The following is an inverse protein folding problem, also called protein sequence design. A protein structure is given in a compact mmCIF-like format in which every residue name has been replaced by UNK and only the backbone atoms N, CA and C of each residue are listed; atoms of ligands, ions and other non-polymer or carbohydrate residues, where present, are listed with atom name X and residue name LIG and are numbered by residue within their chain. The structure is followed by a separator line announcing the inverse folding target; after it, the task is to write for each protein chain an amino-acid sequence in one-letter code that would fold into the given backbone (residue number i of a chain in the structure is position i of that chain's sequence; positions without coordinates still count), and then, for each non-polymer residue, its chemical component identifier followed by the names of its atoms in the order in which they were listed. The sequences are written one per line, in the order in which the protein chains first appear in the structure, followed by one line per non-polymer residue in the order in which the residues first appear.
data_IF_823547480038
#
_entry.id   IF_823547480038
#
_cell.length_a   1.000
_cell.length_b   1.000
_cell.length_c   1.000
_cell.angle_alpha   90.00
_cell.angle_beta   90.00
_cell.angle_gamma   90.00
#
_symmetry.space_group_name_H-M   'P 1'
#
loop_
_entity.id
_entity.type
_entity.pdbx_description
1 polymer ?
#
# COMPACT_ATOMS: atom_id res chain seq x y z
N UNK A 1 -4.57 -7.57 -23.59
CA UNK A 1 -5.59 -6.68 -23.52
C UNK A 1 -5.52 -5.95 -25.44
N UNK A 2 -6.86 -5.51 -25.98
CA UNK A 2 -6.66 -4.52 -26.98
C UNK A 2 -6.70 -2.84 -26.75
N UNK A 3 -5.59 -2.15 -27.52
CA UNK A 3 -5.36 -1.21 -27.07
C UNK A 3 -6.34 -0.30 -27.28
N UNK A 4 -7.32 -0.71 -28.05
CA UNK A 4 -8.91 0.31 -28.38
C UNK A 4 -9.50 0.37 -26.91
N UNK A 5 -9.51 -1.06 -26.21
CA UNK A 5 -10.55 -0.74 -24.94
C UNK A 5 -9.61 -0.28 -23.72
N UNK A 6 -8.33 -0.03 -23.78
CA UNK A 6 -7.61 0.36 -23.27
C UNK A 6 -7.49 1.84 -22.89
N UNK A 7 -7.30 2.53 -24.34
CA UNK A 7 -7.85 3.97 -24.55
C UNK A 7 -9.36 4.02 -24.22
N UNK A 8 -10.23 3.52 -24.39
CA UNK A 8 -11.80 3.64 -24.44
C UNK A 8 -11.54 4.27 -22.72
N UNK A 9 -11.33 2.97 -21.98
CA UNK A 9 -11.59 3.00 -20.20
C UNK A 9 -10.79 4.28 -20.00
N UNK A 10 -9.51 4.99 -20.10
CA UNK A 10 -8.43 5.59 -19.68
C UNK A 10 -8.79 7.06 -20.03
N UNK A 11 -9.20 7.33 -21.06
CA UNK A 11 -9.97 8.46 -21.95
C UNK A 11 -11.28 8.90 -21.05
N UNK A 12 -11.71 8.21 -19.80
CA UNK A 12 -12.60 9.33 -19.22
C UNK A 12 -12.65 9.71 -18.55
N UNK A 13 -12.98 11.23 -18.97
CA UNK A 13 -12.21 12.25 -18.30
C UNK A 13 -11.98 12.33 -16.55
N UNK A 14 -13.06 11.89 -16.06
CA UNK A 14 -13.47 11.75 -14.32
C UNK A 14 -11.70 10.68 -13.96
N UNK A 15 -11.77 9.07 -14.61
CA UNK A 15 -10.53 9.08 -14.12
C UNK A 15 -9.22 9.39 -14.85
N UNK A 16 -9.50 10.27 -16.04
CA UNK A 16 -8.05 10.55 -15.92
C UNK A 16 -7.72 11.89 -15.49
N UNK A 17 -8.68 13.16 -15.04
CA UNK A 17 -7.96 14.04 -14.12
C UNK A 17 -7.78 12.98 -12.68
N UNK A 18 -8.10 12.12 -12.31
CA UNK A 18 -7.49 11.58 -10.91
C UNK A 18 -6.63 10.84 -11.05
N UNK A 19 -6.09 10.10 -12.58
CA UNK A 19 -4.77 9.92 -12.70
C UNK A 19 -3.77 10.60 -12.63
N UNK A 20 -4.00 12.15 -13.09
CA UNK A 20 -3.34 13.71 -13.39
C UNK A 20 -3.28 13.96 -11.73
N UNK A 21 -4.10 14.19 -11.04
CA UNK A 21 -3.67 14.78 -9.62
C UNK A 21 -3.00 13.90 -9.06
N UNK A 22 -3.00 12.43 -9.23
CA UNK A 22 -2.18 11.48 -8.22
C UNK A 22 -0.90 11.61 -8.82
N UNK A 23 -0.41 11.46 -9.79
CA UNK A 23 0.75 11.37 -10.90
C UNK A 23 1.04 13.21 -10.29
N UNK A 24 0.97 13.72 -9.69
CA UNK A 24 1.56 15.06 -9.49
C UNK A 24 2.69 14.53 -8.21
N UNK A 25 4.01 15.61 -8.58
CA UNK A 25 5.36 15.39 -7.86
C UNK A 25 5.50 13.74 -7.19
N UNK A 26 4.95 13.09 -8.47
CA UNK A 26 5.50 11.83 -8.55
C UNK A 26 6.57 11.13 -9.60
N UNK A 27 7.23 9.62 -8.69
CA UNK A 27 7.44 9.33 -10.25
C UNK A 27 6.23 8.04 -11.00
N UNK A 28 6.33 8.07 -12.13
CA UNK A 28 5.03 7.35 -12.60
C UNK A 28 5.43 6.48 -14.10
N UNK A 29 5.16 4.95 -13.66
CA UNK A 29 6.02 3.82 -13.95
C UNK A 29 5.47 3.18 -15.43
N UNK A 30 5.17 3.44 -16.26
CA UNK A 30 4.57 2.52 -17.10
C UNK A 30 5.07 0.99 -16.74
N UNK A 31 3.64 0.15 -17.09
CA UNK A 31 3.98 -1.61 -17.31
C UNK A 31 3.37 -1.88 -18.72
N UNK A 32 4.36 -2.55 -19.18
CA UNK A 32 4.08 -2.94 -20.73
C UNK A 32 3.20 -4.01 -20.60
N UNK A 33 2.53 -4.59 -22.37
CA UNK A 33 2.13 -5.87 -21.81
C UNK A 33 2.65 -7.04 -21.89
N UNK A 34 4.18 -7.04 -22.40
CA UNK A 34 5.39 -7.98 -22.55
C UNK A 34 5.74 -7.94 -20.51
N UNK A 35 5.20 -7.42 -19.68
CA UNK A 35 5.69 -7.21 -18.64
C UNK A 35 6.89 -6.65 -18.07
N UNK A 36 7.41 -5.84 -18.87
CA UNK A 36 8.37 -5.16 -18.91
C UNK A 36 7.92 -3.60 -18.39
N UNK A 37 8.77 -3.19 -16.96
CA UNK A 37 8.53 -1.57 -16.69
C UNK A 37 8.85 -0.79 -17.70
N UNK A 38 8.66 0.26 -17.60
CA UNK A 38 9.12 1.53 -18.09
C UNK A 38 10.30 1.93 -17.59
N UNK A 39 11.29 3.14 -18.69
CA UNK A 39 12.40 3.79 -17.80
C UNK A 39 12.20 4.42 -16.71
N UNK A 40 13.01 4.22 -15.67
CA UNK A 40 12.97 5.35 -14.70
C UNK A 40 14.16 6.59 -14.31
N UNK A 41 13.81 7.79 -14.51
CA UNK A 41 12.70 8.33 -13.30
C UNK A 41 11.87 8.81 -15.00
N UNK A 42 10.68 8.61 -14.57
CA UNK A 42 9.32 9.11 -15.11
C UNK A 42 8.47 9.82 -14.67
N UNK A 43 7.72 10.50 -15.63
CA UNK A 43 6.50 11.41 -15.19
C UNK A 43 5.45 11.17 -16.32
N UNK A 44 3.94 11.58 -15.58
CA UNK A 44 3.15 11.51 -16.74
C UNK A 44 2.41 13.18 -16.56
N UNK A 45 2.23 14.43 -17.12
CA UNK A 45 1.95 15.75 -16.50
C UNK A 45 0.82 15.92 -17.58
N UNK A 46 0.41 15.65 -18.66
CA UNK A 46 -0.26 15.58 -19.34
C UNK A 46 -1.48 14.60 -19.69
N UNK A 47 -2.52 15.10 -20.10
CA UNK A 47 -3.56 14.05 -21.06
C UNK A 47 -2.88 12.98 -21.90
N UNK A 48 -2.40 13.67 -23.08
CA UNK A 48 -1.16 13.36 -24.31
C UNK A 48 -0.26 12.46 -23.91
N UNK A 49 0.16 12.37 -22.57
CA UNK A 49 1.17 11.35 -21.93
C UNK A 49 0.84 10.02 -22.03
N UNK A 50 -0.20 10.06 -20.88
CA UNK A 50 -0.63 9.09 -21.06
C UNK A 50 -1.14 8.14 -22.22
N UNK A 51 -2.07 8.95 -22.79
CA UNK A 51 -2.40 8.02 -24.37
C UNK A 51 -1.48 7.56 -24.96
N UNK A 52 -0.04 8.11 -24.80
CA UNK A 52 0.50 8.28 -25.83
C UNK A 52 1.70 6.73 -25.37
N UNK A 53 1.59 6.76 -23.85
CA UNK A 53 1.96 5.34 -23.71
C UNK A 53 1.34 4.47 -23.52
N UNK A 54 0.06 4.43 -23.71
CA UNK A 54 -1.07 3.58 -23.77
C UNK A 54 -1.11 3.24 -25.35
N UNK A 55 -0.63 3.72 -26.21
CA UNK A 55 -1.04 3.86 -28.35
C UNK A 55 0.86 2.79 -27.99
N UNK A 56 1.63 3.03 -26.84
CA UNK A 56 3.35 2.23 -27.18
C UNK A 56 2.61 0.97 -26.71
N UNK A 57 1.75 0.29 -25.56
CA UNK A 57 1.60 -0.54 -25.22
C UNK A 57 1.95 -0.77 -23.64
N UNK A 58 1.82 0.30 -22.95
CA UNK A 58 1.43 0.40 -21.92
C UNK A 58 0.00 -0.04 -21.39
N UNK A 59 -0.38 -0.88 -20.03
CA UNK A 59 -1.24 -1.56 -19.65
C UNK A 59 -1.54 -0.78 -18.57
N UNK A 60 -0.27 -0.76 -17.55
CA UNK A 60 -0.89 -0.70 -16.06
C UNK A 60 0.35 0.85 -15.39
N UNK A 61 0.29 1.33 -14.63
CA UNK A 61 0.83 2.53 -14.48
C UNK A 61 0.93 2.13 -13.03
N UNK A 62 2.12 2.63 -12.29
CA UNK A 62 2.87 2.77 -11.38
C UNK A 62 3.34 3.65 -10.28
N UNK A 63 3.00 4.23 -9.33
CA UNK A 63 3.45 6.02 -8.84
C UNK A 63 4.32 5.40 -7.23
N UNK A 64 5.22 6.37 -7.40
CA UNK A 64 6.09 6.32 -5.94
C UNK A 64 4.92 6.94 -4.86
N UNK A 65 5.17 5.86 -3.88
CA UNK A 65 4.83 5.93 -2.28
C UNK A 65 5.33 7.65 -1.90
N UNK A 66 6.67 8.00 -2.26
CA UNK A 66 7.06 9.54 -2.10
C UNK A 66 6.73 10.00 -3.20
N UNK A 67 6.89 11.67 -2.70
CA UNK A 67 6.34 13.19 -3.30
C UNK A 67 7.69 13.53 -3.43
N UNK A 68 7.97 14.50 -4.58
CA UNK A 68 9.37 14.73 -5.30
C UNK A 68 9.12 16.28 -5.43
N UNK A 69 9.95 16.98 -5.79
CA UNK A 69 10.16 18.60 -5.89
C UNK A 69 10.27 18.74 -7.56
N UNK A 70 11.27 17.60 -8.03
CA UNK A 70 11.02 17.02 -9.18
C UNK A 70 11.42 15.74 -9.99
N UNK A 71 10.80 14.95 -9.90
CA UNK A 71 10.60 13.38 -10.31
C UNK A 71 11.48 13.04 -10.93
N UNK A 72 12.37 13.65 -12.30
CA UNK A 72 13.17 13.48 -12.91
C UNK A 72 14.22 14.17 -13.09
N UNK A 73 14.86 14.69 -11.80
CA UNK A 73 15.61 14.57 -10.65
C UNK A 73 16.65 13.55 -10.51
N UNK A 74 15.83 12.48 -10.03
CA UNK A 74 15.71 11.21 -9.24
C UNK A 74 16.82 10.55 -10.30
N UNK A 75 17.31 10.82 -11.61
CA UNK A 75 18.33 10.23 -12.45
C UNK A 75 19.51 10.25 -12.02
N UNK A 76 19.73 11.77 -10.96
CA UNK A 76 21.13 12.15 -10.90
C UNK A 76 21.43 11.66 -9.36
N UNK A 77 20.26 11.46 -8.75
CA UNK A 77 20.78 11.15 -7.28
C UNK A 77 21.41 9.54 -6.96
N UNK A 78 22.46 10.11 -5.94
CA UNK A 78 23.28 8.39 -5.72
C UNK A 78 23.06 8.07 -4.48
N UNK A 79 23.02 9.36 -3.39
CA UNK A 79 22.75 8.48 -1.88
C UNK A 79 21.81 9.45 -1.29
N UNK A 80 20.97 8.68 -0.40
CA UNK A 80 20.31 9.10 0.54
C UNK A 80 19.82 10.51 0.89
N UNK A 81 21.25 11.18 1.63
CA UNK A 81 20.98 12.73 1.25
C UNK A 81 20.09 13.21 0.16
N UNK A 82 20.65 13.27 -1.08
CA UNK A 82 20.33 14.03 -2.43
C UNK A 82 19.30 13.47 -2.37
N UNK A 83 18.47 12.18 -2.18
CA UNK A 83 17.06 11.57 -2.55
C UNK A 83 16.27 12.56 -1.54
N UNK A 84 16.78 12.94 -0.22
CA UNK A 84 15.69 13.65 1.08
C UNK A 84 15.56 15.31 0.29
N UNK A 85 16.68 15.68 -0.02
CA UNK A 85 16.43 17.24 -0.53
C UNK A 85 15.66 17.05 -1.74
N UNK A 86 15.47 16.50 -2.48
CA UNK A 86 14.22 15.96 -3.67
C UNK A 86 13.17 15.93 -2.95
N UNK A 87 12.83 15.33 -1.84
CA UNK A 87 11.46 14.66 -1.11
C UNK A 87 10.52 15.61 -0.73
N UNK A 88 9.78 15.86 -0.93
CA UNK A 88 8.76 16.94 -0.49
C UNK A 88 7.53 16.39 0.26
N UNK A 89 8.00 15.44 0.76
CA UNK A 89 6.13 14.41 1.34
C UNK A 89 6.80 12.60 1.35
N UNK A 90 5.32 11.82 1.85
CA UNK A 90 5.47 10.96 1.88
C UNK A 90 4.15 10.22 1.79
N UNK A 91 3.30 9.38 1.04
CA UNK A 91 1.99 9.02 1.62
C UNK A 91 2.38 7.61 2.81
N UNK A 92 1.25 7.21 3.43
CA UNK A 92 1.89 5.78 4.12
C UNK A 92 1.04 4.50 3.39
N UNK A 93 1.55 3.74 2.57
CA UNK A 93 0.70 2.35 1.84
C UNK A 93 0.67 1.39 2.38
N UNK A 94 -0.47 0.32 2.94
CA UNK A 94 -0.15 -0.84 3.15
C UNK A 94 -0.87 -1.52 2.10
N UNK A 95 0.05 -2.32 1.56
CA UNK A 95 -0.80 -3.33 0.05
C UNK A 95 -0.92 -4.56 1.06
N UNK A 96 -1.98 -5.10 1.13
CA UNK A 96 -2.56 -5.78 1.77
C UNK A 96 -2.85 -7.09 0.28
N UNK A 97 -1.95 -8.66 0.13
CA UNK A 97 -2.27 -9.21 -0.59
C UNK A 97 -2.29 -10.85 -0.14
N UNK A 98 -3.09 -11.52 -0.82
CA UNK A 98 -3.67 -13.28 -0.67
C UNK A 98 -4.42 -13.51 -2.03
N UNK A 99 -4.28 -14.62 -2.19
CA UNK A 99 -4.78 -15.30 -3.01
C UNK A 99 -6.28 -14.86 -2.85
N UNK A 100 -6.82 -14.85 -1.71
CA UNK A 100 -8.40 -14.58 -1.84
C UNK A 100 -9.00 -13.63 -0.97
N UNK A 101 -9.96 -13.13 -1.61
CA UNK A 101 -10.49 -11.50 -1.61
C UNK A 101 -11.04 -11.42 -0.34
N UNK A 102 -12.09 -12.46 0.00
CA UNK A 102 -12.28 -12.71 1.50
C UNK A 102 -11.23 -12.42 2.77
N UNK A 103 -10.20 -12.87 2.21
CA UNK A 103 -9.30 -13.08 3.34
C UNK A 103 -8.65 -11.62 3.43
N UNK A 104 -8.66 -10.73 2.52
CA UNK A 104 -8.42 -9.50 2.01
C UNK A 104 -8.95 -8.75 2.45
N UNK A 105 -10.56 -8.59 2.50
CA UNK A 105 -12.03 -7.93 3.11
C UNK A 105 -11.34 -8.00 4.90
N UNK A 106 -11.29 -9.26 4.91
CA UNK A 106 -10.84 -8.71 7.04
C UNK A 106 -9.90 -8.17 7.47
N UNK A 107 -8.91 -8.28 7.04
CA UNK A 107 -7.85 -7.90 7.12
C UNK A 107 -7.66 -6.36 6.80
N UNK A 108 -8.12 -5.65 5.14
CA UNK A 108 -8.48 -4.44 4.97
C UNK A 108 -9.23 -3.41 6.38
N UNK A 109 -10.57 -4.19 6.58
CA UNK A 109 -11.21 -3.64 7.53
C UNK A 109 -10.63 -3.21 8.81
N UNK A 110 -9.50 -4.39 9.57
CA UNK A 110 -8.93 -4.51 10.54
C UNK A 110 -7.98 -3.64 10.38
N UNK A 111 -7.75 -3.16 9.48
CA UNK A 111 -6.53 -1.58 9.25
C UNK A 111 -7.12 -0.49 9.10
N UNK A 112 -8.27 -0.71 8.79
CA UNK A 112 -9.41 0.30 8.62
C UNK A 112 -9.82 0.83 10.29
N UNK A 113 -10.68 0.27 10.61
CA UNK A 113 -10.39 0.52 12.61
C UNK A 113 -9.07 0.81 12.98
N UNK A 114 -7.99 -0.18 12.76
CA UNK A 114 -6.97 0.61 13.19
C UNK A 114 -5.92 1.84 13.18
N UNK A 115 -6.32 2.33 11.67
CA UNK A 115 -6.31 3.58 11.56
C UNK A 115 -7.52 5.04 12.28
N UNK A 116 -8.76 4.06 12.22
CA UNK A 116 -9.77 4.97 13.18
C UNK A 116 -9.09 5.46 14.54
N UNK A 117 -8.87 4.09 15.37
CA UNK A 117 -8.08 4.17 16.56
C UNK A 117 -7.03 4.99 16.97
N UNK A 118 -6.32 5.39 15.67
CA UNK A 118 -5.02 6.29 15.93
C UNK A 118 -5.92 7.94 15.66
N UNK A 119 -7.22 8.01 15.43
CA UNK A 119 -8.00 9.50 15.21
C UNK A 119 -7.73 9.80 13.33
N UNK A 120 -7.31 8.71 12.74
CA UNK A 120 -6.95 9.51 11.25
C UNK A 120 -8.18 9.26 10.65
N UNK A 121 -8.45 10.17 10.54
CA UNK A 121 -9.99 10.21 9.86
C UNK A 121 -9.73 10.59 8.25
N UNK A 122 -8.72 10.85 7.69
CA UNK A 122 -8.38 10.59 6.07
C UNK A 122 -8.09 9.93 5.50
N UNK A 123 -8.11 9.13 5.54
CA UNK A 123 -7.92 7.64 4.84
C UNK A 123 -8.04 6.77 3.91
N UNK A 124 -7.80 5.87 3.06
CA UNK A 124 -8.56 5.70 1.34
C UNK A 124 -8.17 4.48 1.21
N UNK A 125 -8.81 3.24 1.02
CA UNK A 125 -8.94 1.78 0.04
C UNK A 125 -9.43 1.72 -1.27
N UNK A 126 -8.11 1.13 -1.37
CA UNK A 126 -8.77 0.83 -3.31
C UNK A 126 -8.28 -0.91 -2.99
N UNK A 127 -9.39 -1.61 -3.84
CA UNK A 127 -9.07 -3.02 -4.45
C UNK A 127 -7.64 -2.51 -5.54
N UNK A 128 -6.87 -3.96 -5.70
CA UNK A 128 -5.85 -3.61 -6.05
C UNK A 128 -5.55 -4.22 -7.63
N UNK A 129 -7.03 -4.63 -7.93
CA UNK A 129 -7.24 -5.13 -9.23
C UNK A 129 -6.76 -6.14 -9.16
N UNK A 130 -6.13 -7.04 -8.02
CA UNK A 130 -5.58 -8.75 -7.65
C UNK A 130 -6.62 -8.96 -7.16
N UNK A 131 -6.33 -9.45 -6.14
CA UNK A 131 -7.25 -10.37 -4.98
C UNK A 131 -6.70 -9.33 -3.65
N UNK A 132 -6.22 -8.49 -3.19
CA UNK A 132 -5.47 -7.68 -2.65
C UNK A 132 -6.67 -6.22 -2.19
N UNK A 133 -6.29 -6.07 -1.35
CA UNK A 133 -6.27 -4.14 -0.80
C UNK A 133 -5.31 -3.40 -0.98
N UNK A 134 -5.47 -1.80 -1.21
CA UNK A 134 -4.31 -0.95 -0.64
C UNK A 134 -5.06 -0.06 0.55
N UNK A 135 -4.33 0.55 1.18
CA UNK A 135 -4.94 1.38 1.82
C UNK A 135 -3.82 2.52 2.59
N UNK A 136 -4.67 3.65 2.05
CA UNK A 136 -3.54 4.86 2.02
C UNK A 136 -4.10 6.01 3.02
N UNK A 137 -2.73 6.79 3.94
CA UNK A 137 -3.22 7.72 4.43
C UNK A 137 -1.96 8.48 3.75
N UNK A 138 -2.93 9.98 3.39
CA UNK A 138 -1.60 10.54 2.46
C UNK A 138 -0.55 11.49 3.86
N UNK A 139 0.16 12.22 2.88
CA UNK A 139 1.44 12.93 3.66
C UNK A 139 0.63 14.61 4.33
N UNK A 140 -0.69 14.79 3.76
CA UNK A 140 -0.89 16.07 4.60
C UNK A 140 -1.59 15.74 6.38
N UNK A 141 -1.64 14.28 6.29
CA UNK A 141 -2.50 13.88 7.91
C UNK A 141 -0.86 13.82 8.83
N UNK A 142 -0.17 13.88 8.28
CA UNK A 142 1.30 13.41 9.02
C UNK A 142 1.94 14.96 10.18
N UNK A 143 1.92 14.62 11.17
CA UNK A 143 2.82 15.58 11.90
C UNK A 143 4.02 16.09 11.50
N UNK A 144 4.06 17.11 11.11
CA UNK A 144 5.56 17.92 10.73
C UNK A 144 6.95 17.39 11.03
N UNK A 145 6.84 17.22 12.43
CA UNK A 145 7.96 16.39 13.08
C UNK A 145 7.57 15.54 14.09
N UNK A 146 8.84 14.37 14.02
CA UNK A 146 8.43 13.54 15.14
C UNK A 146 9.83 13.31 15.88
N UNK A 147 10.24 13.42 17.12
CA UNK A 147 10.98 13.29 18.10
C UNK A 147 12.61 14.53 16.70
N UNK A 148 11.73 14.93 16.36
CA UNK A 148 12.76 16.74 16.11
C UNK A 148 13.39 16.47 14.54
N UNK A 149 12.75 15.48 13.99
CA UNK A 149 12.79 14.97 12.32
C UNK A 149 11.79 15.47 11.71
N UNK A 150 12.52 16.02 10.55
CA UNK A 150 11.03 16.57 9.35
C UNK A 150 10.24 15.01 9.28
N UNK A 151 9.36 14.79 8.90
CA UNK A 151 8.61 14.16 8.83
C UNK A 151 8.76 13.58 7.15
N UNK A 152 8.96 14.20 6.94
CA UNK A 152 9.01 14.06 4.81
C UNK A 152 11.00 13.47 4.80
N UNK A 153 11.44 13.80 5.84
CA UNK A 153 12.88 12.81 5.54
C UNK A 153 12.94 11.25 6.27
N UNK A 154 11.70 11.00 7.13
CA UNK A 154 11.45 9.47 7.63
C UNK A 154 11.39 8.66 7.09
N UNK A 155 11.32 8.58 5.48
CA UNK A 155 11.07 7.63 4.56
C UNK A 155 12.41 6.69 3.76
N UNK A 156 12.03 5.32 4.47
CA UNK A 156 11.12 4.34 4.63
C UNK A 156 11.24 4.30 5.71
N UNK A 157 11.63 4.70 6.61
CA UNK A 157 11.71 3.77 8.18
C UNK A 157 10.48 4.92 9.16
N UNK A 158 10.11 5.73 8.67
CA UNK A 158 9.04 5.68 9.53
C UNK A 158 7.54 4.93 9.01
N UNK A 159 7.46 4.63 7.52
CA UNK A 159 6.40 3.95 7.12
C UNK A 159 6.69 2.43 7.59
N UNK A 160 8.05 1.95 7.51
CA UNK A 160 8.50 0.09 7.98
C UNK A 160 7.73 0.36 9.34
N UNK A 161 7.79 1.31 10.38
CA UNK A 161 7.92 1.20 11.62
C UNK A 161 6.42 0.88 12.26
N UNK A 162 5.43 2.17 11.15
CA UNK A 162 4.16 1.69 11.62
C UNK A 162 3.43 1.06 10.78
N UNK A 163 4.11 0.33 9.70
CA UNK A 163 3.48 -0.63 9.14
C UNK A 163 3.69 -2.12 10.23
N UNK A 164 5.08 -2.01 10.92
CA UNK A 164 5.14 -3.40 11.45
C UNK A 164 4.09 -3.34 12.88
N UNK A 165 3.94 -2.16 13.16
CA UNK A 165 3.18 -1.81 14.24
C UNK A 165 1.56 -2.45 13.92
N UNK A 166 1.14 -1.29 13.01
CA UNK A 166 -0.34 -2.00 12.90
C UNK A 166 -0.55 -3.52 12.44
N UNK A 167 0.51 -4.33 11.61
CA UNK A 167 0.60 -5.32 11.56
C UNK A 167 0.13 -6.06 13.01
N UNK A 168 1.67 -5.73 13.67
CA UNK A 168 1.41 -6.20 15.34
C UNK A 168 -0.03 -6.58 15.93
N UNK A 169 -0.59 -5.17 16.06
CA UNK A 169 -1.94 -4.56 16.43
C UNK A 169 -2.97 -5.41 15.96
N UNK A 170 -3.75 -6.04 15.16
CA UNK A 170 -4.11 -6.41 13.61
C UNK A 170 -4.37 -8.10 14.01
N UNK A 171 -3.06 -8.55 14.20
CA UNK A 171 -2.70 -10.34 14.16
C UNK A 171 -4.03 -10.89 15.24
N UNK A 172 -4.40 -10.60 16.50
CA UNK A 172 -4.65 -11.72 17.43
C UNK A 172 -6.44 -11.45 16.53
N UNK A 173 -6.75 -10.46 16.59
CA UNK A 173 -8.07 -10.18 15.94
C UNK A 173 -8.40 -10.11 14.63
N UNK A 174 -7.73 -10.60 13.76
CA UNK A 174 -7.16 -11.24 12.35
C UNK A 174 -7.29 -12.55 12.71
N UNK A 175 -6.70 -13.29 13.26
CA UNK A 175 -6.95 -14.59 13.27
C UNK A 175 -8.03 -15.41 13.50
N UNK A 176 -8.81 -14.37 14.64
CA UNK A 176 -9.87 -14.72 15.44
C UNK A 176 -11.17 -14.60 14.13
N UNK A 177 -11.29 -13.50 13.41
CA UNK A 177 -11.87 -13.31 12.57
C UNK A 177 -12.39 -14.06 11.73
N UNK A 178 -10.59 -14.84 11.12
CA UNK A 178 -10.60 -15.51 10.08
C UNK A 178 -11.54 -17.18 10.88
N UNK A 179 -11.17 -17.07 12.10
CA UNK A 179 -11.24 -18.53 12.60
C UNK A 179 -12.99 -18.52 12.93
N UNK A 180 -13.89 -17.40 12.81
CA UNK A 180 -14.90 -17.74 13.30
C UNK A 180 -15.92 -17.92 12.07
N UNK A 181 -15.38 -17.88 10.71
CA UNK A 181 -15.38 -17.93 9.48
C UNK A 181 -15.20 -19.22 9.03
N UNK A 182 -14.01 -19.67 8.94
CA UNK A 182 -13.54 -20.79 8.36
C UNK A 182 -12.77 -21.59 9.75
N UNK A 183 -12.77 -22.98 9.29
CA UNK A 183 -11.94 -24.03 10.16
C UNK A 183 -10.51 -23.64 9.37
N UNK A 184 -9.54 -24.23 10.68
CA UNK A 184 -8.18 -24.75 9.76
C UNK A 184 -8.20 -25.49 8.89
N UNK A 185 -9.42 -26.84 8.57
CA UNK A 185 -8.82 -27.46 7.38
C UNK A 185 -9.31 -27.07 6.18
N UNK A 186 -10.70 -26.24 6.77
CA UNK A 186 -10.69 -25.45 5.20
C UNK A 186 -9.48 -24.73 4.18
N UNK A 187 -9.28 -23.74 5.69
CA UNK A 187 -8.36 -23.03 5.56
C UNK A 187 -7.05 -23.44 4.50
N UNK A 188 -6.47 -24.89 5.32
CA UNK A 188 -5.56 -25.85 4.48
C UNK A 188 -5.52 -26.10 2.91
N UNK A 189 -7.03 -26.61 2.95
CA UNK A 189 -7.48 -26.84 2.15
C UNK A 189 -7.54 -25.92 0.46
N UNK A 190 -8.42 -24.66 0.82
CA UNK A 190 -8.45 -23.68 0.34
C UNK A 190 -7.20 -23.27 -0.19
N UNK A 191 -6.15 -22.94 0.68
CA UNK A 191 -4.67 -22.88 0.35
C UNK A 191 -3.85 -23.26 -0.52
N UNK A 192 -3.84 -24.34 0.07
CA UNK A 192 -3.14 -25.70 -0.88
C UNK A 192 -2.00 -25.81 0.87
N UNK A 193 -2.20 -25.25 1.54
CA UNK A 193 -0.71 -25.65 2.47
C UNK A 193 -1.22 -25.98 3.90
N UNK A 194 -0.38 -27.73 4.19
CA UNK A 194 -0.50 -27.94 5.60
C UNK A 194 -0.89 -27.08 6.62
N UNK A 195 -1.77 -27.75 7.69
CA UNK A 195 -2.36 -27.00 8.77
C UNK A 195 -1.10 -26.56 9.63
N UNK A 196 0.27 -27.62 9.13
CA UNK A 196 0.87 -27.26 10.23
C UNK A 196 1.57 -25.72 9.89
N UNK A 197 1.51 -25.61 8.51
CA UNK A 197 2.59 -24.55 8.24
C UNK A 197 1.47 -22.87 8.36
N UNK A 198 0.37 -23.47 8.96
CA UNK A 198 -0.74 -22.15 9.38
C UNK A 198 -0.20 -21.41 10.79
N UNK A 199 0.36 -22.61 11.25
CA UNK A 199 0.59 -22.59 12.92
C UNK A 199 1.63 -21.30 13.42
N UNK A 200 2.05 -21.06 14.48
CA UNK A 200 3.03 -19.84 14.53
C UNK A 200 3.80 -21.46 15.90
N UNK A 201 5.04 -20.96 16.48
CA UNK A 201 6.07 -21.46 17.50
C UNK A 201 4.93 -21.69 18.63
N UNK A 202 3.75 -21.54 18.81
CA UNK A 202 2.54 -21.42 19.74
C UNK A 202 1.89 -22.57 20.03
N UNK A 203 1.66 -23.16 18.37
CA UNK A 203 0.60 -23.88 17.67
C UNK A 203 -0.70 -23.38 17.53
N UNK A 204 -1.05 -22.25 17.97
CA UNK A 204 -2.14 -21.11 17.26
C UNK A 204 -1.70 -20.34 16.11
N UNK A 205 -2.95 -20.32 15.19
CA UNK A 205 -3.35 -19.86 14.04
C UNK A 205 -2.30 -18.78 13.59
N UNK A 206 -1.30 -18.62 13.11
CA UNK A 206 -0.79 -17.37 11.75
C UNK A 206 -1.70 -16.71 11.05
N UNK A 207 -2.43 -15.84 10.69
CA UNK A 207 -3.06 -15.27 9.88
C UNK A 207 -1.91 -14.77 8.60
N UNK A 208 -0.68 -14.28 9.05
CA UNK A 208 -0.13 -14.15 8.26
C UNK A 208 0.90 -15.10 7.33
N UNK A 209 0.57 -16.61 7.60
CA UNK A 209 0.95 -17.54 6.33
C UNK A 209 -0.08 -17.57 5.25
N UNK A 210 -1.62 -16.42 5.54
CA UNK A 210 -1.69 -17.00 4.13
C UNK A 210 -2.20 -15.79 3.50
N UNK A 211 -2.10 -14.12 4.47
CA UNK A 211 -2.03 -12.96 4.15
C UNK A 211 -0.99 -12.03 4.31
N UNK A 212 -0.44 -11.37 3.42
CA UNK A 212 0.96 -10.35 3.59
C UNK A 212 -0.01 -9.31 3.49
N UNK A 213 1.07 -8.49 4.40
CA UNK A 213 0.96 -7.00 4.51
C UNK A 213 2.24 -6.19 4.27
N UNK A 214 2.26 -6.21 3.49
CA UNK A 214 3.70 -5.21 2.70
C UNK A 214 4.41 -4.33 3.37
N UNK A 215 4.93 -5.35 5.06
CA UNK A 215 5.97 -4.00 5.63
C UNK A 215 7.52 -3.53 4.96
N UNK A 216 8.13 -4.77 4.34
CA UNK A 216 9.50 -4.92 4.00
C UNK A 216 9.74 -4.21 2.75
N UNK A 217 9.02 -4.50 1.72
CA UNK A 217 9.34 -3.46 0.57
C UNK A 217 9.03 -2.37 0.26
N UNK A 218 8.85 -1.60 1.61
CA UNK A 218 8.44 0.13 1.64
C UNK A 218 10.20 0.03 2.00
N UNK A 219 10.81 0.53 0.68
CA UNK A 219 11.75 1.22 0.11
C UNK A 219 12.16 2.44 -0.70
N UNK A 220 13.33 2.77 -0.60
CA UNK A 220 13.44 4.23 -1.46
C UNK A 220 13.29 4.32 -2.86
N UNK A 221 11.68 4.56 -3.19
CA UNK A 221 11.07 4.96 -4.76
C UNK A 221 10.10 3.63 -4.94
N UNK A 222 10.02 3.08 -3.82
CA UNK A 222 8.65 1.83 -3.81
C UNK A 222 7.74 2.39 -4.73
N UNK A 223 7.01 1.53 -6.11
CA UNK A 223 6.17 1.91 -6.64
C UNK A 223 5.02 0.69 -6.18
N UNK A 224 3.76 1.54 -6.23
CA UNK A 224 2.58 1.13 -6.01
C UNK A 224 1.84 1.19 -7.58
N UNK A 225 0.53 0.46 -7.99
CA UNK A 225 -0.57 0.39 -8.67
C UNK A 225 -0.71 1.47 -8.12
N UNK A 226 -0.69 2.32 -9.76
CA UNK A 226 -2.16 4.17 -9.04
C UNK A 226 -3.64 3.76 -9.19
N UNK A 227 -4.25 4.43 -8.48
CA UNK A 227 -5.76 4.36 -8.42
C UNK A 227 -6.46 4.33 -10.32
N UNK A 228 -7.06 3.73 -10.26
CA UNK A 228 -7.76 3.78 -11.81
C UNK A 228 -7.08 2.80 -12.85
N UNK A 229 -5.39 2.07 -12.20
CA UNK A 229 -4.80 1.23 -13.28
C UNK A 229 -4.98 0.15 -13.80
N UNK A 230 -5.76 0.02 -14.68
CA UNK A 230 -5.24 -1.36 -15.27
C UNK A 230 -4.31 -2.30 -14.54
N UNK A 231 -4.97 -4.07 -14.00
CA UNK A 231 -3.60 -4.97 -13.68
C UNK A 231 -3.54 -5.71 -14.76
N UNK A 232 -2.51 -5.42 -15.47
CA UNK A 232 -2.29 -6.04 -16.55
C UNK A 232 -2.10 -8.00 -16.49
N UNK A 233 -2.31 -8.17 -15.34
CA UNK A 233 -2.30 -9.62 -15.23
C UNK A 233 -4.07 -10.55 -15.05
N UNK A 234 -4.74 -9.23 -14.44
CA UNK A 234 -6.39 -9.87 -14.14
C UNK A 234 -7.20 -9.37 -15.17
N UNK A 235 -6.62 -7.79 -15.86
CA UNK A 235 -7.43 -7.04 -16.53
C UNK A 235 -8.27 -6.54 -15.87
N UNK A 236 -8.45 -6.37 -14.55
CA UNK A 236 -9.11 -5.56 -13.46
C UNK A 236 -8.54 -4.16 -12.98
N UNK A 237 -9.29 -2.94 -13.20
CA UNK A 237 -9.45 -1.84 -12.31
C UNK A 237 -8.71 -1.76 -10.63
N UNK A 238 -7.36 -1.06 -10.50
CA UNK A 238 -6.84 -1.03 -9.22
C UNK A 238 -8.30 0.23 -8.75
N UNK A 239 -9.43 -0.03 -8.07
CA UNK A 239 -10.54 0.63 -7.98
C UNK A 239 -10.75 1.37 -6.41
N UNK A 240 -10.50 2.79 -6.11
CA UNK A 240 -10.86 3.55 -5.00
C UNK A 240 -12.25 2.82 -4.48
N UNK A 241 -12.44 2.43 -3.22
CA UNK A 241 -14.17 2.24 -3.07
C UNK A 241 -14.18 2.94 -1.41
N UNK A 242 -14.97 2.84 -0.82
CA UNK A 242 -15.01 3.39 0.72
C UNK A 242 -15.02 2.48 1.52
N UNK A 243 -14.19 2.81 2.61
CA UNK A 243 -13.74 1.70 3.50
C UNK A 243 -15.22 1.03 4.11
N UNK A 244 -16.20 1.45 4.11
CA UNK A 244 -17.65 0.92 4.81
C UNK A 244 -18.37 -0.50 3.27
N UNK A 245 -17.94 -0.28 2.15
CA UNK A 245 -18.11 -1.09 1.02
C UNK A 245 -17.33 -2.30 1.09
N UNK A 246 -15.97 -1.80 1.86
CA UNK A 246 -15.25 -3.11 1.46
C UNK A 246 -15.56 -4.75 1.68
N UNK A 247 -16.54 -5.05 2.98
CA UNK A 247 -17.40 -6.28 2.77
C UNK A 247 -18.10 -6.38 1.55
N UNK A 248 -18.78 -5.85 1.09
CA UNK A 248 -19.67 -6.22 -0.05
C UNK A 248 -19.23 -5.89 -1.50
N UNK A 249 -17.98 -5.33 -1.30
CA UNK A 249 -17.34 -5.45 -2.34
C UNK A 249 -17.45 -6.52 -3.41
N UNK A 250 -17.53 -6.79 -4.78
CA UNK A 250 -17.68 -7.36 -5.58
C UNK A 250 -16.10 -7.30 -6.86
N UNK A 251 -15.24 -8.12 -7.00
CA UNK A 251 -14.24 -7.55 -8.38
C UNK A 251 -15.03 -7.81 -9.44
N UNK A 252 -15.81 -8.00 -9.80
CA UNK A 252 -16.43 -7.73 -10.88
C UNK A 252 -17.03 -6.22 -10.91
N UNK A 253 -16.92 -5.28 -10.15
CA UNK A 253 -17.32 -3.81 -10.38
C UNK A 253 -15.73 -3.44 -10.60
N UNK A 254 -14.92 -4.31 -11.02
CA UNK A 254 -13.59 -3.78 -11.24
C UNK A 254 -12.96 -4.30 -12.99
N UNK A 255 -14.23 -5.02 -13.38
CA UNK A 255 -13.73 -5.29 -14.52
C UNK A 255 -13.92 -3.45 -15.44
N UNK A 256 -12.80 -3.36 -16.65
CA UNK A 256 -12.67 -2.45 -17.33
C UNK A 256 -13.70 -1.73 -18.35
N UNK A 257 -14.97 -2.54 -18.34
CA UNK A 257 -15.95 -1.99 -19.22
C UNK A 257 -17.03 -1.50 -18.19
N UNK A 258 -17.04 -1.54 -16.92
CA UNK A 258 -17.92 -1.56 -15.78
C UNK A 258 -17.51 -0.65 -14.68
N UNK A 259 -16.23 -0.58 -14.60
CA UNK A 259 -14.94 0.58 -14.20
C UNK A 259 -14.96 2.20 -14.54
N UNK A 260 -15.80 2.72 -13.67
CA UNK A 260 -16.09 3.74 -13.47
C UNK A 260 -14.94 4.77 -12.34
N UNK A 261 -15.58 5.94 -12.41
CA UNK A 261 -14.36 7.07 -11.63
C UNK A 261 -15.32 6.89 -9.97
N UNK A 262 -15.12 6.79 -8.61
CA UNK A 262 -15.80 6.41 -7.58
C UNK A 262 -15.44 7.36 -6.41
N UNK A 263 -14.67 7.46 -6.18
CA UNK A 263 -13.96 8.39 -5.13
C UNK A 263 -12.39 8.32 -5.59
N UNK A 264 -11.55 10.07 -4.88
CA UNK A 264 -10.42 10.17 -5.22
C UNK A 264 -9.43 8.95 -4.27
N UNK A 265 -8.15 8.89 -4.31
CA UNK A 265 -7.52 7.88 -3.42
C UNK A 265 -6.29 8.84 -2.87
N UNK A 266 -5.48 8.81 -2.01
CA UNK A 266 -4.91 9.72 -1.29
C UNK A 266 -5.06 10.92 -1.49
N UNK A 267 -6.40 11.59 -1.72
CA UNK A 267 -6.66 12.92 -1.49
C UNK A 267 -6.48 13.71 -0.09
N UNK A 268 -5.67 14.47 0.11
CA UNK A 268 -5.35 15.47 1.69
C UNK A 268 -6.01 16.69 1.47
N UNK A 269 -6.91 16.64 0.81
CA UNK A 269 -7.83 17.93 0.72
C UNK A 269 -9.09 18.05 2.17
N UNK A 270 -8.95 16.73 2.81
CA UNK A 270 -9.28 16.89 3.80
C UNK A 270 -8.92 16.27 5.22
N UNK A 271 -7.33 16.26 4.68
CA UNK A 271 -6.85 16.04 6.11
C UNK A 271 -6.37 17.04 7.36
N UNK A 272 -6.53 17.23 8.62
CA UNK A 272 -5.74 17.78 9.59
C UNK A 272 -4.44 17.54 9.57
N UNK A 273 -3.27 18.53 9.03
CA UNK A 273 -2.07 18.75 9.28
C UNK A 273 -1.71 17.90 11.05
N UNK A 274 -1.19 17.08 10.97
CA UNK A 274 -0.83 15.94 12.38
C UNK A 274 -2.21 15.51 13.51
N UNK A 275 -2.51 15.10 12.40
CA UNK A 275 -3.64 14.37 12.97
C UNK A 275 -3.66 12.90 12.90
N UNK A 276 -2.49 12.19 12.18
CA UNK A 276 -2.04 11.29 12.43
C UNK A 276 -0.44 11.27 13.68
N UNK A 277 -0.33 11.91 14.51
CA UNK A 277 0.33 11.82 15.25
C UNK A 277 0.49 10.93 16.10
N UNK A 278 -0.63 10.79 16.79
CA UNK A 278 -0.71 9.66 17.61
C UNK A 278 -0.37 8.52 17.13
N UNK A 279 -0.60 7.90 16.05
CA UNK A 279 0.21 6.72 15.18
C UNK A 279 1.68 6.58 15.18
N UNK A 280 2.50 7.90 14.83
CA UNK A 280 3.67 7.91 14.67
C UNK A 280 4.75 7.86 15.94
N UNK A 281 3.81 8.53 17.00
CA UNK A 281 4.32 8.43 18.55
C UNK A 281 3.77 7.21 18.83
N UNK A 282 3.12 6.15 19.04
CA UNK A 282 2.86 4.83 19.41
C UNK A 282 3.48 4.00 18.81
N UNK A 283 3.61 4.01 17.36
CA UNK A 283 4.49 3.65 16.75
C UNK A 283 6.21 2.83 17.06
N UNK A 284 6.60 4.41 16.93
CA UNK A 284 8.43 4.36 17.17
C UNK A 284 8.17 4.06 19.06
N UNK A 285 7.23 4.31 20.30
CA UNK A 285 7.21 3.66 21.20
C UNK A 285 7.59 2.53 21.53
N UNK A 286 6.63 1.41 20.76
CA UNK A 286 6.15 0.21 20.68
C UNK A 286 7.57 -0.48 19.71
N UNK A 287 8.12 -0.09 19.05
CA UNK A 287 9.56 -0.50 18.03
C UNK A 287 10.38 0.22 18.79
N UNK A 288 10.76 0.76 19.68
CA UNK A 288 11.78 0.70 20.29
C UNK A 288 12.27 -0.39 21.43
N UNK A 289 10.71 0.03 22.17
CA UNK A 289 10.48 -1.30 23.19
C UNK A 289 10.81 -2.98 22.67
N UNK A 290 10.41 -2.83 21.33
CA UNK A 290 10.61 -4.24 21.13
C UNK A 290 11.95 -4.59 20.62
N UNK A 291 12.46 -3.90 20.36
CA UNK A 291 14.09 -3.77 19.87
C UNK A 291 15.26 -3.99 21.19
N UNK A 292 14.80 -3.20 22.14
CA UNK A 292 15.57 -3.25 23.02
C UNK A 292 15.25 -4.74 23.92
N UNK A 293 14.10 -5.47 23.93
CA UNK A 293 13.67 -7.02 24.15
C UNK A 293 14.27 -7.81 23.37
N UNK A 294 14.65 -7.85 21.94
CA UNK A 294 15.74 -8.58 21.15
C UNK A 294 16.81 -8.30 21.53
N UNK A 295 17.41 -7.09 21.86
CA UNK A 295 18.79 -6.93 22.16
C UNK A 295 19.13 -7.43 23.65
N UNK A 296 18.27 -7.21 24.58
CA UNK A 296 18.43 -8.33 25.97
C UNK A 296 18.31 -9.37 25.64
N UNK A 297 17.17 -10.05 24.87
CA UNK A 297 17.65 -11.56 24.62
C UNK A 297 18.99 -12.27 23.56
N UNK A 298 19.34 -11.21 22.67
CA UNK A 298 20.52 -11.58 22.02
C UNK A 298 21.59 -11.74 23.59
N UNK A 299 21.61 -10.63 24.02
CA UNK A 299 23.36 -10.28 25.39
C UNK A 299 23.25 -12.08 25.85
N UNK A 300 21.80 -12.32 26.50
CA UNK A 300 21.62 -13.54 27.60
C UNK A 300 21.84 -14.80 26.52
N UNK A 301 21.29 -14.81 25.52
CA UNK A 301 22.34 -16.08 24.83
C UNK A 301 23.84 -16.18 24.45
N UNK A 302 24.74 -14.81 23.93
CA UNK A 302 25.86 -15.59 23.93
C UNK A 302 26.31 -15.14 25.26
N UNK A 303 25.48 -14.69 26.55
CA UNK A 303 26.25 -14.91 27.87
C UNK A 303 26.22 -16.80 28.56
N UNK A 304 24.93 -17.05 27.63
CA UNK A 304 25.41 -18.60 27.94
C UNK A 304 26.06 -19.93 26.76
N UNK A 305 26.55 -18.96 25.94
CA UNK A 305 27.32 -19.73 25.26
C UNK A 305 29.11 -19.40 25.59
N UNK A 306 29.17 -18.61 26.48
CA UNK A 306 30.76 -18.43 27.40
C UNK A 306 30.82 -19.44 28.29
#
# INVERSE_FOLDING_TARGET
MKISTLLKYYNQDAILNEILRVCKDREVIPLFSKGFFGKRPSTILYKKDLLDLIRKGAVSFHISVERWRNPLSLGQTNTKQEMDELRTGWDLVFDVDTKYLGYAKICAKLLCHALEFHNINNYSVKYSGGTGFHLGVPFESFPETINSEDTAKLFPIAAQRIAVYLTDMIKEKLAENLLSIYSLESISEKTGREVKDLLDETGEFNPYSIIEIDTIAISPRHLIRMPYSVNEKKGRVSLPIAPDDIEDFSSDSAKIPDAEFTIPFLDGSKSRRGEARELFVQAFDWYNKKMQVLEDKKKNLEERER
#
